data_IF_418995134505
#
_entry.id   IF_418995134505
#
_cell.length_a   1.000
_cell.length_b   1.000
_cell.length_c   1.000
_cell.angle_alpha   90.00
_cell.angle_beta   90.00
_cell.angle_gamma   90.00
#
_symmetry.space_group_name_H-M   'P 1'
#
loop_
_entity.id
_entity.type
_entity.pdbx_description
1 polymer ?
#
# COMPACT_ATOMS: atom_id res chain seq x y z
N UNK A 1 4.83 -9.66 11.05
CA UNK A 1 3.73 -8.54 10.74
C UNK A 1 4.32 -8.30 9.43
N UNK A 2 5.43 -6.87 9.29
CA UNK A 2 5.71 -6.56 7.81
C UNK A 2 5.45 -8.05 6.69
N UNK A 3 6.93 -8.49 6.94
CA UNK A 3 6.52 -10.10 6.32
C UNK A 3 5.18 -10.66 5.73
N UNK A 4 4.77 -10.74 6.27
CA UNK A 4 3.17 -11.27 6.20
C UNK A 4 2.66 -10.63 5.40
N UNK A 5 2.49 -9.34 6.04
CA UNK A 5 1.82 -8.20 4.92
C UNK A 5 2.77 -8.15 3.14
N UNK A 6 3.68 -8.35 3.45
CA UNK A 6 4.82 -8.60 1.88
C UNK A 6 4.23 -9.60 1.67
N UNK A 7 3.75 -10.66 2.19
CA UNK A 7 3.01 -12.01 1.51
C UNK A 7 1.65 -11.73 0.72
N UNK A 8 0.78 -11.10 1.30
CA UNK A 8 -0.26 -10.85 1.00
C UNK A 8 -0.18 -9.97 -0.38
N UNK A 9 0.48 -8.94 0.09
CA UNK A 9 0.77 -8.17 -1.20
C UNK A 9 1.43 -8.60 -2.22
N UNK A 10 2.25 -9.75 -2.12
CA UNK A 10 2.86 -10.46 -3.42
C UNK A 10 1.86 -11.50 -4.03
N UNK A 11 0.92 -11.89 -3.42
CA UNK A 11 -0.03 -12.65 -3.81
C UNK A 11 -1.56 -11.66 -4.93
N UNK A 12 -1.85 -10.65 -4.49
CA UNK A 12 -2.56 -9.72 -4.58
C UNK A 12 -2.18 -8.69 -5.39
N UNK A 13 -1.21 -8.09 -5.16
CA UNK A 13 -0.20 -6.98 -6.08
C UNK A 13 0.58 -7.79 -7.34
N UNK A 14 0.63 -8.75 -7.71
CA UNK A 14 1.14 -9.21 -9.04
C UNK A 14 0.12 -9.46 -10.22
N UNK A 15 -1.31 -9.32 -9.59
CA UNK A 15 -2.42 -9.21 -10.56
C UNK A 15 -3.13 -7.81 -10.57
N UNK A 16 -2.30 -7.11 -9.73
CA UNK A 16 -3.06 -5.64 -9.75
C UNK A 16 -1.97 -4.81 -9.75
N UNK A 17 -0.38 -4.54 -9.75
CA UNK A 17 0.21 -3.32 -9.91
C UNK A 17 1.91 -3.61 -10.34
N UNK A 18 1.36 -4.97 -10.91
CA UNK A 18 2.92 -5.48 -11.97
C UNK A 18 3.38 -4.05 -12.72
N UNK A 19 4.87 -3.43 -13.01
CA UNK A 19 5.56 -3.16 -13.71
C UNK A 19 6.57 -3.67 -14.08
N UNK A 20 6.44 -3.58 -15.69
CA UNK A 20 7.35 -3.69 -16.70
C UNK A 20 9.11 -3.52 -16.44
N UNK A 21 8.76 -2.36 -15.43
CA UNK A 21 10.34 -2.01 -15.13
C UNK A 21 10.56 -1.42 -13.99
N UNK A 22 9.69 -2.06 -12.95
CA UNK A 22 10.09 -2.08 -11.35
C UNK A 22 10.06 -3.81 -11.03
N UNK A 23 10.93 -4.34 -10.16
CA UNK A 23 10.83 -5.50 -10.06
C UNK A 23 9.57 -5.80 -9.29
N UNK A 24 8.79 -6.76 -9.41
CA UNK A 24 7.18 -6.91 -8.39
C UNK A 24 7.77 -6.94 -6.49
N UNK A 25 8.48 -7.40 -6.18
CA UNK A 25 9.22 -7.39 -4.90
C UNK A 25 9.28 -6.06 -4.00
N UNK A 26 9.65 -5.22 -5.02
CA UNK A 26 9.83 -3.12 -4.68
C UNK A 26 8.34 -3.05 -4.64
N UNK A 27 7.62 -3.09 -5.65
CA UNK A 27 6.20 -2.76 -6.13
C UNK A 27 5.59 -3.96 -4.51
N UNK A 28 5.39 -4.77 -4.03
CA UNK A 28 5.12 -5.26 -3.11
C UNK A 28 5.81 -4.90 -1.73
N UNK A 29 6.79 -4.55 -1.83
CA UNK A 29 7.70 -3.91 -0.69
C UNK A 29 6.96 -2.41 0.01
N UNK A 30 6.88 -1.49 -1.13
CA UNK A 30 6.41 -0.38 -1.31
C UNK A 30 4.59 -0.52 -0.91
N UNK A 31 3.75 -1.12 -1.59
CA UNK A 31 2.64 -1.65 -0.50
C UNK A 31 2.44 -2.09 0.60
N UNK A 32 3.48 -2.83 1.04
CA UNK A 32 3.41 -3.24 2.65
C UNK A 32 3.14 -2.09 3.19
N UNK A 33 4.63 -1.71 3.29
CA UNK A 33 5.40 -0.62 4.34
C UNK A 33 4.58 0.82 4.39
N UNK A 34 4.03 1.06 2.79
CA UNK A 34 3.11 1.88 2.77
C UNK A 34 1.71 2.12 3.55
N UNK A 35 1.10 0.43 3.54
CA UNK A 35 0.01 0.69 4.09
C UNK A 35 0.00 0.33 5.61
N UNK A 36 1.29 -0.30 6.18
CA UNK A 36 1.30 -0.68 7.63
C UNK A 36 1.75 1.22 7.71
N UNK A 37 2.48 2.02 7.40
CA UNK A 37 2.91 3.43 8.33
C UNK A 37 1.81 4.06 8.14
N UNK A 38 0.53 4.42 7.19
CA UNK A 38 -0.78 4.93 7.04
C UNK A 38 -1.03 4.06 8.67
N UNK A 39 -1.58 2.98 8.38
CA UNK A 39 -2.64 2.84 9.27
C UNK A 39 -1.50 2.66 11.30
N UNK A 40 -0.03 2.61 11.09
CA UNK A 40 0.11 2.43 12.12
C UNK A 40 0.06 4.12 12.75
N UNK A 41 0.17 4.75 11.69
CA UNK A 41 0.09 6.46 12.10
C UNK A 41 -1.21 6.36 12.27
N UNK A 42 -2.70 6.27 11.60
CA UNK A 42 -4.01 6.64 12.01
C UNK A 42 -4.58 6.47 13.86
N UNK A 43 -3.88 4.76 13.85
CA UNK A 43 -3.99 4.51 14.96
C UNK A 43 -3.17 5.30 16.10
N UNK A 44 -1.67 5.09 16.05
CA UNK A 44 -1.29 6.07 17.29
C UNK A 44 -1.76 7.62 17.20
N UNK A 45 -2.52 8.15 16.44
CA UNK A 45 -2.84 9.36 16.44
C UNK A 45 -4.18 9.46 17.21
N UNK A 46 -5.08 8.30 17.72
CA UNK A 46 -5.61 8.19 17.95
C UNK A 46 -7.50 8.03 17.43
N UNK A 47 -6.90 7.69 16.11
CA UNK A 47 -8.14 7.59 14.57
C UNK A 47 -8.40 9.17 14.48
N UNK A 48 -7.07 9.73 14.53
CA UNK A 48 -8.04 11.67 14.12
C UNK A 48 -8.33 11.71 12.74
N UNK A 49 -8.81 10.62 12.05
CA UNK A 49 -9.82 10.80 11.01
C UNK A 49 -11.04 10.00 10.99
N UNK A 50 -11.76 9.97 9.87
CA UNK A 50 -12.64 8.92 9.78
C UNK A 50 -12.16 7.85 8.68
N UNK A 51 -12.78 6.14 9.03
CA UNK A 51 -11.95 5.39 7.75
C UNK A 51 -12.14 5.59 6.86
N UNK A 52 -13.32 6.40 6.04
CA UNK A 52 -13.21 7.39 4.59
C UNK A 52 -12.21 7.90 4.81
N UNK A 53 -12.13 9.04 5.53
CA UNK A 53 -10.89 9.88 5.01
C UNK A 53 -9.07 8.97 5.16
N UNK A 54 -9.06 8.02 5.96
CA UNK A 54 -8.07 6.91 5.84
C UNK A 54 -7.97 6.30 4.53
N UNK A 55 -9.46 5.83 4.00
CA UNK A 55 -9.71 5.15 2.52
C UNK A 55 -8.79 6.26 1.71
N UNK A 56 -9.16 7.55 1.62
CA UNK A 56 -8.87 8.97 1.00
C UNK A 56 -6.93 8.59 1.21
N UNK A 57 -6.78 8.73 2.46
CA UNK A 57 -5.11 8.83 1.92
C UNK A 57 -4.49 7.31 1.59
N UNK A 58 -4.84 6.32 1.62
CA UNK A 58 -4.57 5.39 1.05
C UNK A 58 -4.88 5.62 -0.64
N UNK A 59 -5.87 5.44 -1.21
CA UNK A 59 -6.06 6.03 -2.38
C UNK A 59 -5.27 6.89 -3.28
N UNK A 60 -4.80 8.14 -2.57
CA UNK A 60 -3.95 9.15 -3.38
C UNK A 60 -2.49 8.89 -3.06
N UNK A 61 -1.99 7.99 -1.51
CA UNK A 61 -0.60 7.89 -1.12
C UNK A 61 -0.23 6.47 -2.01
N UNK A 62 -1.28 5.96 -2.16
CA UNK A 62 -0.52 4.20 -2.57
C UNK A 62 -1.37 3.59 -3.69
N UNK A 63 -2.38 3.44 -4.06
CA UNK A 63 -3.74 3.03 -4.77
C UNK A 63 -3.15 3.59 -6.13
N UNK A 64 -3.30 5.35 -6.19
CA UNK A 64 -3.00 6.00 -7.52
C UNK A 64 -1.86 5.86 -8.02
N UNK A 65 -0.95 6.13 -7.09
CA UNK A 65 0.98 6.26 -7.35
C UNK A 65 1.20 4.83 -7.94
N UNK A 66 0.54 3.77 -7.59
CA UNK A 66 0.88 2.54 -7.94
C UNK A 66 0.33 2.13 -9.71
N UNK A 67 -1.06 2.36 -9.45
CA UNK A 67 -1.25 2.48 -10.95
C UNK A 67 -0.74 2.76 -11.93
N UNK A 68 -0.70 4.58 -11.50
CA UNK A 68 -0.07 5.19 -12.71
C UNK A 68 1.70 4.53 -12.69
N UNK A 69 2.57 3.62 -12.05
CA UNK A 69 3.05 3.08 -12.85
C UNK A 69 3.42 1.66 -13.33
N UNK A 70 1.97 0.81 -12.88
CA UNK A 70 1.95 -0.56 -13.30
C UNK A 70 1.37 -0.86 -15.21
N UNK A 71 0.79 1.03 -15.01
CA UNK A 71 0.65 1.22 -16.92
C UNK A 71 1.72 1.34 -17.70
#
# INVERSE_FOLDING_TARGET
>A
LLSAAVAIGLEDGRQTFHCPRIPDELMAHHFASTMISLMRWWLESGMICSKEEMADYIQALLIIPMKQLST
#
